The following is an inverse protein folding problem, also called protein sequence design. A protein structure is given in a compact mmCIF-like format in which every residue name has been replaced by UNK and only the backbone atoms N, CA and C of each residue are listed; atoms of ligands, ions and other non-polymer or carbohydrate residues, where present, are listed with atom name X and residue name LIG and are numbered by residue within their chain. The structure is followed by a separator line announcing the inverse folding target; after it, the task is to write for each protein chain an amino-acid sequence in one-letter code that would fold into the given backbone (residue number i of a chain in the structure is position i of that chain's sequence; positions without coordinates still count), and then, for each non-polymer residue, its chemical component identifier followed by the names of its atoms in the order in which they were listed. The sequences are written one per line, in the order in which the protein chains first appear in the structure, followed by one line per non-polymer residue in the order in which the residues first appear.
data_IF_967690567882
#
_entry.id   IF_967690567882
#
_cell.length_a   1.000
_cell.length_b   1.000
_cell.length_c   1.000
_cell.angle_alpha   90.00
_cell.angle_beta   90.00
_cell.angle_gamma   90.00
#
_symmetry.space_group_name_H-M   'P 1'
#
loop_
_entity.id
_entity.type
_entity.pdbx_description
1 polymer ?
#
# COMPACT_ATOMS: atom_id res chain seq x y z
N UNK A 1 26.89 53.62 -12.93
CA UNK A 1 26.03 53.27 -14.22
C UNK A 1 25.33 52.51 -13.47
N UNK A 2 23.94 52.56 -13.64
CA UNK A 2 23.11 51.87 -13.26
C UNK A 2 22.98 50.19 -13.66
N UNK A 3 22.89 48.95 -13.16
CA UNK A 3 21.96 47.97 -13.81
C UNK A 3 20.45 48.09 -14.52
N UNK A 4 20.79 47.86 -15.66
CA UNK A 4 19.46 47.76 -16.02
C UNK A 4 18.67 46.47 -16.00
N UNK A 5 17.27 47.19 -15.39
CA UNK A 5 16.28 46.16 -14.86
C UNK A 5 15.58 45.20 -16.56
N UNK A 6 16.02 43.92 -17.05
CA UNK A 6 14.76 43.45 -17.98
C UNK A 6 13.49 42.83 -17.33
N UNK A 7 12.55 43.20 -17.53
CA UNK A 7 11.17 42.92 -16.94
C UNK A 7 10.76 41.89 -18.12
N UNK A 8 10.63 40.49 -17.09
CA UNK A 8 9.77 39.99 -18.34
C UNK A 8 8.30 39.82 -18.10
N UNK A 9 7.43 39.92 -19.61
CA UNK A 9 6.05 39.98 -19.04
C UNK A 9 5.25 38.77 -18.51
N UNK A 10 4.33 38.66 -17.96
CA UNK A 10 3.73 37.52 -17.13
C UNK A 10 2.25 37.04 -18.37
N UNK A 11 2.53 35.67 -18.77
CA UNK A 11 1.51 35.40 -19.52
C UNK A 11 0.67 34.67 -18.63
N UNK A 12 -0.37 35.31 -18.11
CA UNK A 12 -1.89 34.97 -18.09
C UNK A 12 -2.63 33.69 -18.58
N UNK A 13 -2.34 32.45 -17.76
CA UNK A 13 -3.26 31.20 -17.99
C UNK A 13 -4.63 31.29 -17.63
N UNK A 14 -5.71 31.18 -18.90
CA UNK A 14 -7.07 31.16 -18.67
C UNK A 14 -7.44 29.35 -17.96
N UNK A 15 -8.04 29.83 -16.92
CA UNK A 15 -8.70 28.82 -16.46
C UNK A 15 -10.17 28.47 -17.15
N UNK A 16 -11.15 26.85 -17.53
CA UNK A 16 -11.99 27.09 -17.91
C UNK A 16 -12.97 26.45 -16.50
N UNK A 17 -13.64 27.49 -15.71
CA UNK A 17 -14.21 26.76 -15.04
C UNK A 17 -15.78 26.08 -15.62
N UNK A 18 -16.34 24.81 -15.03
CA UNK A 18 -16.96 24.16 -15.09
C UNK A 18 -18.01 23.84 -14.03
N UNK A 19 -19.00 24.59 -13.93
CA UNK A 19 -19.94 24.42 -12.94
C UNK A 19 -21.36 24.15 -13.61
N UNK A 20 -21.93 22.75 -13.15
CA UNK A 20 -23.60 22.33 -12.98
C UNK A 20 -24.05 22.34 -12.11
N UNK A 21 -25.04 22.72 -11.69
CA UNK A 21 -25.94 22.91 -10.44
C UNK A 21 -26.53 21.21 -10.61
N UNK A 22 -26.60 21.07 -8.70
CA UNK A 22 -27.07 19.98 -7.99
C UNK A 22 -28.54 20.18 -7.69
N UNK A 23 -29.62 19.92 -8.74
CA UNK A 23 -30.94 19.63 -8.21
C UNK A 23 -31.46 18.56 -7.33
N UNK A 24 -31.92 19.35 -6.43
CA UNK A 24 -32.70 18.51 -5.38
C UNK A 24 -33.86 17.45 -5.32
N UNK A 25 -33.63 16.33 -5.60
CA UNK A 25 -35.51 15.86 -5.55
C UNK A 25 -35.72 14.83 -4.90
N UNK A 26 -36.40 14.96 -3.84
CA UNK A 26 -36.87 14.68 -2.52
C UNK A 26 -38.56 13.98 -3.16
N UNK A 27 -38.41 12.47 -2.85
CA UNK A 27 -40.06 11.77 -3.10
C UNK A 27 -40.11 10.89 -2.04
N UNK A 28 -40.85 11.02 -1.54
CA UNK A 28 -41.81 9.87 -0.48
C UNK A 28 -42.04 8.78 -1.15
N UNK A 29 -42.12 7.80 0.20
CA UNK A 29 -42.42 6.67 -0.68
C UNK A 29 -43.96 5.98 -0.54
N UNK A 30 -44.67 5.47 -1.47
CA UNK A 30 -45.63 4.30 -1.14
C UNK A 30 -45.24 2.64 -1.47
N UNK A 31 -45.79 2.04 -0.76
CA UNK A 31 -46.40 1.10 -0.93
C UNK A 31 -47.16 0.05 -1.75
N UNK A 32 -46.12 -1.13 -2.18
CA UNK A 32 -46.34 -2.19 -2.92
C UNK A 32 -47.57 -3.18 -2.57
N UNK A 33 -48.82 -3.19 -3.17
CA UNK A 33 -49.75 -4.28 -3.25
C UNK A 33 -49.12 -5.32 -4.28
N UNK A 34 -49.28 -6.41 -3.78
CA UNK A 34 -49.29 -7.39 -4.90
C UNK A 34 -50.82 -7.58 -5.32
N UNK A 35 -50.30 -7.66 -7.11
CA UNK A 35 -51.54 -8.43 -7.70
C UNK A 35 -51.41 -9.30 -8.33
N UNK A 36 -51.58 -10.15 -8.98
CA UNK A 36 -51.39 -11.59 -9.53
C UNK A 36 -51.42 -11.21 -10.99
N UNK A 37 -50.25 -12.20 -11.65
CA UNK A 37 -50.63 -12.17 -13.20
C UNK A 37 -50.89 -13.40 -13.56
N UNK A 38 -51.48 -12.97 -14.67
CA UNK A 38 -52.47 -14.17 -15.46
C UNK A 38 -51.56 -14.51 -16.33
N UNK A 39 -51.66 -16.27 -16.53
CA UNK A 39 -51.01 -17.00 -17.60
C UNK A 39 -50.84 -16.84 -19.13
N UNK A 40 -49.98 -16.61 -19.59
CA UNK A 40 -50.20 -16.26 -21.36
C UNK A 40 -49.57 -17.44 -21.97
N UNK A 41 -50.50 -17.77 -23.01
CA UNK A 41 -50.82 -19.37 -24.02
C UNK A 41 -49.09 -19.25 -24.91
N UNK A 42 -49.11 -20.63 -24.87
CA UNK A 42 -47.98 -21.06 -25.71
C UNK A 42 -48.33 -20.88 -26.69
N UNK A 43 -47.65 -20.08 -27.84
CA UNK A 43 -47.78 -20.03 -29.08
C UNK A 43 -46.86 -21.00 -29.95
N UNK A 44 -47.51 -22.40 -30.49
CA UNK A 44 -46.94 -23.21 -31.52
C UNK A 44 -45.88 -22.40 -32.47
N UNK A 45 -44.32 -23.38 -31.80
CA UNK A 45 -43.66 -22.26 -33.18
C UNK A 45 -43.65 -23.75 -33.95
N UNK A 46 -44.01 -23.58 -35.45
CA UNK A 46 -43.76 -24.14 -36.57
C UNK A 46 -42.41 -24.51 -36.54
N UNK A 47 -41.73 -25.51 -37.03
CA UNK A 47 -40.80 -26.28 -37.39
C UNK A 47 -40.36 -26.11 -38.60
N UNK A 48 -39.38 -25.09 -38.87
CA UNK A 48 -38.92 -25.01 -40.42
C UNK A 48 -38.24 -25.63 -40.90
N UNK A 49 -38.09 -27.40 -41.45
CA UNK A 49 -37.25 -28.35 -42.47
C UNK A 49 -36.66 -28.06 -43.33
N UNK A 50 -35.36 -27.34 -42.64
CA UNK A 50 -34.04 -27.09 -43.78
C UNK A 50 -33.74 -28.68 -44.26
N UNK A 51 -33.86 -29.38 -45.27
CA UNK A 51 -33.56 -30.10 -46.31
C UNK A 51 -32.45 -29.62 -47.01
N UNK A 52 -31.44 -29.92 -47.05
CA UNK A 52 -30.42 -29.93 -47.94
C UNK A 52 -28.78 -29.05 -47.65
N UNK A 53 -28.29 -29.16 -46.44
CA UNK A 53 -26.72 -28.47 -46.24
C UNK A 53 -25.84 -29.88 -45.99
N UNK A 54 -24.63 -29.95 -47.01
CA UNK A 54 -23.75 -31.35 -46.79
C UNK A 54 -23.23 -31.31 -45.04
N UNK A 55 -23.23 -32.23 -44.14
CA UNK A 55 -22.07 -31.90 -42.86
C UNK A 55 -21.17 -31.65 -43.46
N UNK A 56 -20.29 -30.56 -42.79
CA UNK A 56 -19.27 -30.33 -42.95
C UNK A 56 -18.12 -30.78 -42.82
N UNK A 57 -16.74 -31.11 -43.14
CA UNK A 57 -16.42 -31.78 -43.09
C UNK A 57 -15.13 -31.62 -41.74
N UNK A 58 -15.44 -32.52 -40.16
CA UNK A 58 -14.98 -33.04 -38.85
C UNK A 58 -13.44 -32.83 -39.60
N UNK A 59 -12.71 -31.60 -38.86
CA UNK A 59 -11.38 -31.37 -38.75
C UNK A 59 -10.81 -30.17 -39.31
N UNK A 60 -11.32 -29.23 -39.25
CA UNK A 60 -10.67 -27.57 -38.76
C UNK A 60 -11.37 -27.19 -37.94
N UNK A 61 -10.67 -26.60 -37.08
CA UNK A 61 -10.77 -25.32 -35.96
C UNK A 61 -11.48 -24.32 -36.38
N UNK A 62 -12.54 -24.40 -37.21
CA UNK A 62 -13.25 -22.56 -37.46
C UNK A 62 -13.75 -22.32 -36.57
N UNK A 63 -12.50 -21.28 -36.04
CA UNK A 63 -13.05 -20.20 -35.28
C UNK A 63 -13.63 -18.95 -35.79
N UNK A 64 -14.58 -18.74 -35.48
CA UNK A 64 -15.33 -18.14 -36.42
C UNK A 64 -14.66 -16.23 -36.07
N UNK A 65 -14.77 -15.38 -37.29
CA UNK A 65 -13.84 -14.18 -37.00
C UNK A 65 -14.90 -13.45 -36.01
N UNK A 66 -15.92 -13.96 -35.91
CA UNK A 66 -16.53 -13.07 -34.40
C UNK A 66 -15.90 -14.11 -32.75
N UNK A 67 -15.40 -15.13 -32.87
CA UNK A 67 -14.97 -15.68 -32.09
C UNK A 67 -13.60 -15.38 -31.80
N UNK A 68 -12.94 -15.39 -32.69
CA UNK A 68 -11.28 -14.90 -32.42
C UNK A 68 -11.65 -13.50 -32.28
N UNK A 69 -12.32 -12.24 -32.53
CA UNK A 69 -12.82 -10.57 -31.98
C UNK A 69 -13.24 -10.88 -30.67
N UNK A 70 -13.87 -11.73 -30.31
CA UNK A 70 -14.39 -12.40 -28.65
C UNK A 70 -13.37 -12.48 -27.66
N UNK A 71 -12.40 -13.25 -28.39
CA UNK A 71 -11.15 -13.92 -27.90
C UNK A 71 -10.12 -12.68 -27.68
N UNK A 72 -9.99 -12.41 -28.30
CA UNK A 72 -9.07 -10.93 -28.72
C UNK A 72 -9.52 -9.63 -27.62
N UNK A 73 -10.86 -9.63 -27.19
CA UNK A 73 -11.63 -8.92 -26.11
C UNK A 73 -11.36 -9.14 -25.29
N UNK A 74 -11.94 -10.66 -24.96
CA UNK A 74 -11.48 -11.03 -23.37
C UNK A 74 -10.10 -11.40 -22.92
N UNK A 75 -9.19 -11.63 -23.92
CA UNK A 75 -8.06 -11.64 -23.38
C UNK A 75 -7.48 -10.08 -23.48
N UNK A 76 -7.86 -8.64 -24.03
CA UNK A 76 -7.17 -7.72 -23.73
C UNK A 76 -7.92 -7.30 -21.97
N UNK A 77 -9.34 -7.67 -21.92
CA UNK A 77 -9.89 -7.15 -20.78
C UNK A 77 -9.20 -7.90 -19.59
N UNK A 78 -8.51 -9.31 -19.81
CA UNK A 78 -7.63 -10.01 -18.88
C UNK A 78 -6.37 -9.48 -18.48
N UNK A 79 -5.55 -8.74 -19.67
CA UNK A 79 -4.45 -8.16 -19.24
C UNK A 79 -4.66 -6.57 -18.86
N UNK A 80 -5.75 -6.17 -19.15
CA UNK A 80 -5.84 -4.87 -18.26
C UNK A 80 -7.00 -5.01 -16.65
N UNK A 81 -6.65 -6.17 -16.17
CA UNK A 81 -6.93 -6.25 -14.96
C UNK A 81 -5.71 -5.70 -14.14
N UNK A 82 -6.33 -5.14 -13.19
CA UNK A 82 -5.19 -5.09 -11.68
C UNK A 82 -4.30 -6.17 -11.44
N UNK A 83 -3.19 -6.38 -11.45
CA UNK A 83 -2.28 -7.89 -10.77
C UNK A 83 -2.34 -7.29 -9.28
N UNK A 84 -2.71 -8.54 -8.70
CA UNK A 84 -3.15 -8.16 -7.17
C UNK A 84 -1.51 -8.33 -6.22
N UNK A 85 -1.67 -7.59 -5.37
CA UNK A 85 -0.33 -7.73 -4.56
C UNK A 85 -0.40 -8.93 -3.21
N UNK A 86 0.47 -9.74 -3.58
CA UNK A 86 0.34 -10.87 -2.05
C UNK A 86 -0.36 -10.45 -1.09
N UNK A 87 -0.62 -9.50 -0.55
CA UNK A 87 -0.95 -8.83 1.05
C UNK A 87 -1.01 -7.68 0.54
N UNK A 88 -2.40 -7.03 1.45
CA UNK A 88 -2.72 -5.58 1.26
C UNK A 88 -1.63 -4.71 2.22
N UNK A 89 -1.45 -3.60 2.08
CA UNK A 89 -0.22 -3.07 2.16
C UNK A 89 -1.28 -1.56 2.63
N UNK A 90 -1.04 -0.89 3.94
CA UNK A 90 -1.05 0.87 4.51
C UNK A 90 -0.43 1.31 4.42
N UNK A 91 -0.31 2.70 3.77
CA UNK A 91 0.74 3.78 3.93
C UNK A 91 0.58 4.68 5.34
N UNK A 92 1.53 4.72 6.29
CA UNK A 92 1.36 5.50 7.77
C UNK A 92 2.43 6.78 6.89
N UNK A 93 1.57 8.55 7.51
CA UNK A 93 2.34 8.99 7.76
C UNK A 93 2.95 9.37 9.24
N UNK A 94 3.74 10.20 9.48
CA UNK A 94 4.05 10.49 11.42
C UNK A 94 4.51 11.96 10.54
N UNK A 95 4.43 12.64 11.30
CA UNK A 95 4.34 13.92 11.68
C UNK A 95 4.65 14.45 13.44
N UNK A 96 5.72 14.65 13.79
CA UNK A 96 5.79 15.21 14.54
C UNK A 96 5.35 16.64 15.05
N UNK A 97 4.34 16.85 16.35
CA UNK A 97 4.07 18.24 16.17
C UNK A 97 4.85 19.43 16.34
N UNK A 98 4.57 20.54 15.87
CA UNK A 98 5.29 21.39 15.43
C UNK A 98 5.60 22.21 16.86
N UNK A 99 5.74 23.40 16.86
CA UNK A 99 6.75 24.16 18.33
C UNK A 99 5.40 24.35 19.62
N UNK A 100 4.42 23.86 18.93
CA UNK A 100 3.47 24.32 19.86
C UNK A 100 2.76 23.40 20.26
N UNK A 101 3.83 22.34 21.40
CA UNK A 101 3.23 21.07 21.98
C UNK A 101 1.90 21.37 22.85
N UNK A 102 0.68 21.25 22.31
CA UNK A 102 -0.09 20.85 23.72
C UNK A 102 0.66 19.65 23.96
N UNK A 103 1.48 19.87 25.04
CA UNK A 103 1.63 18.71 26.31
C UNK A 103 0.91 18.51 26.75
N UNK A 104 0.26 16.59 26.57
CA UNK A 104 0.14 16.02 27.42
C UNK A 104 0.77 16.25 28.53
N UNK A 105 -0.28 16.25 29.22
CA UNK A 105 0.23 16.63 31.22
C UNK A 105 1.09 15.30 31.13
N UNK A 106 1.45 14.54 30.69
CA UNK A 106 2.42 13.27 30.64
C UNK A 106 3.61 13.18 30.48
N UNK A 107 4.11 14.14 29.05
CA UNK A 107 5.18 14.07 28.25
C UNK A 107 5.42 13.20 27.39
N UNK A 108 4.62 12.31 27.14
CA UNK A 108 4.18 11.40 26.07
C UNK A 108 4.33 12.23 24.87
N UNK A 109 5.48 11.94 24.60
CA UNK A 109 5.37 12.60 22.53
C UNK A 109 4.47 11.85 21.50
N UNK A 110 3.23 11.79 21.70
CA UNK A 110 2.19 11.42 20.91
C UNK A 110 2.73 12.15 19.43
N UNK A 111 3.68 10.96 18.63
CA UNK A 111 3.24 11.19 17.13
C UNK A 111 1.84 10.83 16.25
N UNK A 112 1.60 11.64 15.91
CA UNK A 112 -0.23 11.43 15.51
C UNK A 112 0.29 10.60 14.08
N UNK A 113 0.71 9.24 14.12
CA UNK A 113 -0.05 8.35 12.88
C UNK A 113 -0.94 8.44 12.06
N UNK A 114 -0.98 9.13 10.97
CA UNK A 114 -2.13 9.30 9.89
C UNK A 114 -1.84 7.83 8.92
N UNK A 115 -3.40 7.32 9.04
CA UNK A 115 -2.74 6.02 8.21
C UNK A 115 -3.95 6.88 7.02
N UNK A 116 -3.13 6.46 5.78
CA UNK A 116 -3.59 7.16 4.09
C UNK A 116 -5.49 6.06 4.00
N UNK A 117 -6.33 6.95 3.68
CA UNK A 117 -7.49 6.23 3.60
C UNK A 117 -7.69 4.59 2.57
N UNK A 118 -6.89 5.56 1.17
CA UNK A 118 -6.39 4.29 0.22
C UNK A 118 -5.85 3.21 0.34
N UNK A 119 -6.21 1.51 0.82
CA UNK A 119 -5.09 0.55 0.48
C UNK A 119 -4.62 0.05 -0.62
N UNK A 120 -3.43 -0.03 -0.58
CA UNK A 120 -3.02 -0.86 -1.81
C UNK A 120 -2.73 -2.49 -2.09
N UNK A 121 -4.07 -2.41 -3.06
CA UNK A 121 -4.27 -3.81 -3.05
C UNK A 121 -3.85 -4.54 -4.22
N UNK A 122 -2.65 -3.61 -5.14
CA UNK A 122 -2.61 -4.31 -6.54
C UNK A 122 -1.06 -3.27 -6.82
N UNK A 123 -0.50 -3.91 -8.16
CA UNK A 123 1.00 -3.04 -8.33
C UNK A 123 0.15 -1.67 -8.89
N UNK A 124 -0.88 -1.86 -9.47
CA UNK A 124 -1.25 -0.59 -10.28
C UNK A 124 -1.41 0.43 -9.14
N UNK A 125 -2.09 0.13 -8.22
CA UNK A 125 -2.52 1.27 -6.57
C UNK A 125 -1.20 1.03 -6.06
N UNK A 126 -0.15 0.25 -5.67
CA UNK A 126 1.22 0.84 -5.84
C UNK A 126 1.48 2.18 -6.61
N UNK A 127 1.40 1.85 -7.89
CA UNK A 127 1.97 2.94 -8.70
C UNK A 127 1.29 4.23 -8.48
N UNK A 128 0.22 4.07 -8.64
CA UNK A 128 -0.76 5.27 -8.07
C UNK A 128 -0.68 6.36 -7.21
N UNK A 129 -0.11 5.22 -5.82
CA UNK A 129 0.88 5.84 -4.55
C UNK A 129 1.61 6.34 -4.91
N UNK A 130 2.66 5.48 -5.39
CA UNK A 130 4.32 5.94 -5.48
C UNK A 130 4.52 7.25 -6.22
N UNK A 131 3.94 6.88 -7.04
CA UNK A 131 3.63 8.18 -8.99
C UNK A 131 3.50 9.70 -7.77
N UNK A 132 2.47 10.04 -7.03
CA UNK A 132 1.70 10.81 -6.41
C UNK A 132 2.53 11.21 -4.89
N UNK A 133 3.02 10.28 -4.47
CA UNK A 133 4.09 10.69 -3.15
C UNK A 133 5.49 11.73 -3.61
N UNK A 134 5.15 13.31 -2.86
CA UNK A 134 5.94 13.68 -2.90
C UNK A 134 7.45 13.47 -1.55
N UNK A 135 8.10 12.59 -2.19
CA UNK A 135 8.87 12.17 -1.21
C UNK A 135 10.63 12.99 -1.02
N UNK A 136 10.64 13.53 -2.10
CA UNK A 136 11.47 14.92 -1.63
C UNK A 136 10.77 15.96 -0.76
N UNK A 137 9.39 16.29 -0.40
CA UNK A 137 8.98 17.00 0.07
C UNK A 137 8.40 16.92 1.47
N UNK A 138 8.64 15.39 1.61
CA UNK A 138 8.62 15.53 3.30
C UNK A 138 9.87 16.21 4.42
N UNK A 139 9.14 16.46 5.03
CA UNK A 139 10.02 17.82 5.93
C UNK A 139 10.54 16.65 7.28
N UNK A 140 11.67 17.41 7.42
CA UNK A 140 12.55 17.08 8.62
C UNK A 140 11.81 16.61 9.72
N UNK A 141 12.23 15.38 10.11
CA UNK A 141 11.77 14.69 11.73
C UNK A 141 10.63 14.15 11.09
N UNK A 142 9.42 14.36 10.04
CA UNK A 142 8.63 13.14 9.36
C UNK A 142 8.81 11.89 8.76
N UNK A 143 8.19 10.94 9.14
CA UNK A 143 8.31 9.65 8.59
C UNK A 143 7.24 9.16 7.63
N UNK A 144 7.62 8.42 6.65
CA UNK A 144 6.56 7.72 5.79
C UNK A 144 6.36 6.20 6.21
N UNK A 145 5.85 5.30 6.20
CA UNK A 145 6.08 4.04 6.39
C UNK A 145 4.74 3.25 4.98
N UNK A 146 4.82 1.86 5.24
CA UNK A 146 4.48 0.78 4.01
C UNK A 146 4.45 -0.53 4.98
N UNK A 147 3.59 -0.66 5.55
CA UNK A 147 3.32 -1.59 6.44
C UNK A 147 2.40 -2.45 5.85
N UNK A 148 2.55 -3.94 6.07
CA UNK A 148 1.45 -5.06 5.62
C UNK A 148 0.21 -4.71 6.40
N UNK A 149 -1.00 -5.27 5.89
CA UNK A 149 -2.40 -4.76 6.39
C UNK A 149 -2.39 -5.55 8.00
N UNK A 150 -2.91 -5.09 9.07
CA UNK A 150 -2.84 -5.23 10.53
C UNK A 150 -1.18 -5.20 10.96
N UNK A 151 -0.37 -4.38 10.51
CA UNK A 151 0.82 -4.41 11.10
C UNK A 151 0.61 -2.75 11.27
N UNK A 152 1.03 -1.52 12.29
CA UNK A 152 1.22 -0.26 12.70
C UNK A 152 2.92 -0.44 12.57
N UNK A 153 3.44 0.90 12.09
CA UNK A 153 4.60 1.02 12.22
C UNK A 153 4.62 1.55 14.15
N UNK A 154 4.26 1.02 14.62
CA UNK A 154 4.58 1.21 16.17
C UNK A 154 5.53 -0.09 16.60
N UNK A 155 6.42 0.60 17.80
CA UNK A 155 7.08 -0.75 18.41
C UNK A 155 6.58 -1.68 19.35
N UNK A 156 5.72 -0.68 20.11
CA UNK A 156 4.23 -1.58 20.87
C UNK A 156 3.36 -2.35 20.42
N UNK A 157 2.95 -2.38 19.40
CA UNK A 157 2.02 -2.67 19.01
C UNK A 157 2.62 -4.39 19.12
N UNK A 158 1.82 -5.11 19.48
CA UNK A 158 1.76 -6.70 20.20
C UNK A 158 2.55 -7.25 18.92
N UNK A 159 2.20 -7.38 17.63
CA UNK A 159 2.86 -8.01 16.07
C UNK A 159 4.54 -7.48 16.50
N UNK A 160 4.72 -6.26 17.28
CA UNK A 160 6.41 -5.66 16.47
C UNK A 160 7.34 -5.89 17.98
N UNK A 161 6.37 -6.07 19.07
CA UNK A 161 7.22 -6.25 20.27
C UNK A 161 8.36 -7.41 20.14
N UNK A 162 8.60 -8.70 19.45
CA UNK A 162 9.51 -9.36 19.39
C UNK A 162 9.98 -9.29 18.01
N UNK A 163 10.13 -8.09 17.38
CA UNK A 163 10.59 -7.96 16.43
C UNK A 163 11.86 -7.01 16.46
N UNK A 164 12.01 -6.57 15.15
CA UNK A 164 13.25 -5.80 14.73
C UNK A 164 13.22 -4.64 13.46
N UNK A 165 13.96 -4.50 13.24
CA UNK A 165 14.61 -3.66 12.12
C UNK A 165 16.11 -3.54 11.53
N UNK A 166 16.32 -3.54 10.10
CA UNK A 166 17.25 -3.32 9.91
C UNK A 166 17.31 -1.93 9.26
N UNK A 167 18.16 -0.43 9.57
CA UNK A 167 18.10 0.64 9.53
C UNK A 167 19.27 1.08 8.47
N UNK A 168 19.09 1.89 7.42
CA UNK A 168 19.92 2.55 6.04
C UNK A 168 20.21 3.42 6.26
N UNK A 169 21.18 4.33 6.81
CA UNK A 169 21.38 6.18 6.47
C UNK A 169 21.89 6.20 5.04
N UNK A 170 20.96 6.85 4.16
CA UNK A 170 21.50 7.04 2.64
C UNK A 170 21.54 8.57 2.50
N UNK A 171 22.10 8.83 1.71
CA UNK A 171 21.72 10.47 1.64
C UNK A 171 21.08 10.61 0.99
N UNK A 172 20.36 12.17 0.97
CA UNK A 172 19.45 12.57 1.00
C UNK A 172 19.04 12.63 -0.78
N UNK A 173 20.04 12.77 -1.59
CA UNK A 173 20.04 12.51 -2.78
C UNK A 173 19.99 11.42 -3.48
N UNK A 174 19.85 10.30 -3.13
CA UNK A 174 19.81 8.95 -3.45
C UNK A 174 18.58 8.51 -2.54
N UNK A 175 18.16 9.27 -1.41
CA UNK A 175 16.96 8.82 -0.49
C UNK A 175 15.34 7.86 -1.44
N UNK A 176 14.96 8.53 -2.14
CA UNK A 176 14.14 8.51 -2.75
C UNK A 176 13.90 7.31 -3.58
N UNK A 177 15.10 7.08 -4.31
CA UNK A 177 15.18 5.64 -5.52
C UNK A 177 15.09 4.83 -4.32
N UNK A 178 16.35 4.76 -3.54
CA UNK A 178 16.62 3.79 -2.28
C UNK A 178 15.39 3.22 -1.83
N UNK A 179 14.26 3.97 -1.59
CA UNK A 179 13.03 3.92 -0.72
C UNK A 179 12.35 3.22 -2.11
N UNK A 180 11.79 3.73 -2.87
CA UNK A 180 11.17 3.13 -3.69
C UNK A 180 11.97 1.59 -4.15
N UNK A 181 12.83 1.37 -4.63
CA UNK A 181 13.79 -0.16 -4.10
C UNK A 181 13.04 -1.00 -3.33
N UNK A 182 13.47 -0.27 -1.95
CA UNK A 182 12.75 -1.26 -0.81
C UNK A 182 11.55 -1.47 -0.51
N UNK A 183 10.50 -0.22 -1.17
CA UNK A 183 8.91 -0.54 -1.13
C UNK A 183 8.64 -2.00 -2.47
N UNK A 184 9.34 -1.41 -3.92
CA UNK A 184 9.25 -2.94 -4.56
C UNK A 184 9.72 -4.50 -3.94
N UNK A 185 10.82 -4.29 -3.17
CA UNK A 185 10.83 -5.69 -2.58
C UNK A 185 10.57 -6.12 -1.82
N UNK A 186 9.66 -4.72 -0.88
CA UNK A 186 8.54 -5.71 0.02
C UNK A 186 7.51 -5.81 -0.68
N UNK A 187 6.61 -4.95 -1.69
CA UNK A 187 5.45 -5.55 -2.12
C UNK A 187 5.82 -6.55 -2.98
N UNK A 188 6.83 -6.95 -3.94
CA UNK A 188 7.19 -7.69 -4.77
C UNK A 188 7.48 -9.54 -4.30
N UNK A 189 7.34 -9.53 -2.32
CA UNK A 189 7.89 -10.66 -1.75
C UNK A 189 9.06 -11.41 -1.83
N UNK A 190 9.99 -10.29 -2.16
CA UNK A 190 11.68 -10.76 -2.23
C UNK A 190 11.57 -10.70 -0.69
N UNK A 191 11.73 -9.71 0.05
CA UNK A 191 12.13 -9.55 1.56
C UNK A 191 11.46 -10.58 2.49
N UNK A 192 9.98 -10.91 2.29
CA UNK A 192 9.02 -12.09 2.55
C UNK A 192 9.65 -13.36 2.61
N UNK A 193 10.40 -13.56 1.31
CA UNK A 193 10.74 -14.93 0.75
C UNK A 193 12.68 -14.61 1.33
N UNK A 194 13.02 -14.11 1.85
CA UNK A 194 14.30 -14.42 2.47
C UNK A 194 14.59 -14.43 3.89
N UNK A 195 13.12 -14.60 4.56
CA UNK A 195 12.93 -14.74 5.83
C UNK A 195 12.56 -16.86 6.50
N UNK A 196 13.19 -16.34 7.19
CA UNK A 196 12.90 -18.32 7.45
C UNK A 196 11.24 -18.84 7.88
N UNK A 197 10.68 -19.50 8.06
CA UNK A 197 9.65 -20.05 8.82
C UNK A 197 8.98 -19.62 9.91
N UNK A 198 8.24 -19.11 9.98
CA UNK A 198 7.31 -18.47 11.14
C UNK A 198 7.50 -16.98 11.32
N UNK A 199 8.54 -16.33 10.52
CA UNK A 199 9.02 -15.01 10.66
C UNK A 199 7.76 -14.79 9.54
N UNK A 200 8.17 -13.00 9.96
CA UNK A 200 7.14 -12.53 8.51
C UNK A 200 7.72 -10.86 8.74
N UNK A 201 7.65 -10.52 7.15
CA UNK A 201 7.87 -9.04 7.22
C UNK A 201 6.91 -8.10 7.65
N UNK A 202 6.59 -7.35 8.73
CA UNK A 202 6.05 -6.15 8.76
C UNK A 202 5.80 -5.04 7.79
N UNK A 203 6.80 -3.81 7.32
CA UNK A 203 6.83 -3.17 6.82
C UNK A 203 8.07 -2.78 6.00
N UNK A 204 7.82 -1.52 5.85
CA UNK A 204 9.30 -0.70 5.28
C UNK A 204 8.81 1.05 5.80
N UNK A 205 9.86 1.79 6.13
CA UNK A 205 10.03 2.80 6.17
C UNK A 205 11.07 3.84 5.61
N UNK A 206 10.37 5.22 5.81
CA UNK A 206 11.37 6.28 5.02
C UNK A 206 11.21 7.50 6.53
N UNK A 207 12.53 7.66 7.35
CA UNK A 207 12.31 8.73 8.33
C UNK A 207 13.11 9.96 7.67
N UNK A 208 13.01 11.27 7.58
CA UNK A 208 13.99 12.21 7.09
C UNK A 208 14.55 12.75 7.91
N UNK A 209 16.09 13.03 7.84
CA UNK A 209 16.85 13.60 9.06
C UNK A 209 17.41 14.70 8.51
N UNK A 210 18.21 15.66 9.19
CA UNK A 210 19.14 16.31 8.64
C UNK A 210 19.46 16.09 7.78
N UNK A 211 20.80 14.91 7.78
CA UNK A 211 21.90 15.01 6.30
C UNK A 211 21.44 13.69 5.62
N UNK A 212 20.45 13.03 6.14
CA UNK A 212 20.50 11.31 5.36
C UNK A 212 19.04 11.36 5.91
N UNK A 213 18.74 10.09 4.62
CA UNK A 213 17.07 9.61 4.82
C UNK A 213 17.80 8.52 5.52
N UNK A 214 16.96 8.26 6.77
CA UNK A 214 17.08 6.37 7.36
C UNK A 214 16.05 5.78 6.64
N UNK A 215 16.11 4.92 6.04
CA UNK A 215 15.05 3.75 4.92
C UNK A 215 15.34 2.41 6.40
N UNK A 216 14.30 1.65 6.35
CA UNK A 216 14.15 0.74 7.72
C UNK A 216 13.42 0.19 6.94
N UNK A 217 13.29 -1.43 7.18
CA UNK A 217 12.99 -3.22 7.07
C UNK A 217 12.84 -3.64 8.49
N UNK A 218 11.36 -3.68 8.63
CA UNK A 218 11.20 -4.13 10.01
C UNK A 218 10.58 -5.77 9.92
N UNK A 219 10.33 -6.37 10.26
CA UNK A 219 10.14 -7.90 10.34
C UNK A 219 9.74 -8.02 12.04
N UNK A 220 8.79 -9.14 12.21
CA UNK A 220 8.30 -9.77 13.34
C UNK A 220 9.24 -10.72 14.33
N UNK A 221 10.35 -10.93 13.88
CA UNK A 221 11.04 -12.14 14.85
C UNK A 221 12.52 -11.84 14.87
N UNK A 222 13.50 -11.09 15.87
CA UNK A 222 14.05 -10.65 15.86
C UNK A 222 15.42 -11.92 16.35
N UNK A 223 15.00 -12.84 17.01
CA UNK A 223 15.33 -14.03 17.76
C UNK A 223 15.83 -14.90 16.66
N UNK A 224 15.62 -14.12 15.14
CA UNK A 224 15.66 -15.79 14.17
C UNK A 224 16.80 -14.78 13.45
N UNK A 225 18.20 -14.98 13.88
CA UNK A 225 19.91 -14.76 13.53
C UNK A 225 19.32 -14.79 12.20
N UNK A 226 19.21 -15.84 11.05
CA UNK A 226 19.46 -15.88 9.59
C UNK A 226 18.39 -15.00 9.09
N UNK A 227 17.06 -14.95 9.64
CA UNK A 227 16.34 -14.17 8.96
C UNK A 227 16.47 -12.58 8.80
N UNK A 228 17.34 -11.94 9.87
CA UNK A 228 18.47 -10.92 10.41
C UNK A 228 19.37 -11.26 8.94
N UNK A 229 20.14 -11.81 9.28
CA UNK A 229 21.33 -11.63 7.84
C UNK A 229 20.87 -11.95 6.22
N UNK A 230 19.46 -12.29 6.39
CA UNK A 230 19.02 -12.64 4.86
C UNK A 230 18.33 -11.20 4.66
N UNK A 231 18.03 -10.28 5.50
CA UNK A 231 17.46 -9.30 4.89
C UNK A 231 18.31 -8.38 4.53
N UNK A 232 19.56 -8.21 5.34
CA UNK A 232 20.55 -7.30 4.97
C UNK A 232 21.46 -7.62 3.26
N UNK A 233 21.52 -9.54 3.51
CA UNK A 233 22.27 -9.53 2.44
C UNK A 233 21.03 -9.35 0.95
N UNK A 234 19.91 -9.51 0.89
CA UNK A 234 18.88 -9.46 0.00
C UNK A 234 18.62 -7.76 -0.49
N UNK A 235 18.87 -7.24 0.30
CA UNK A 235 18.83 -5.95 0.20
C UNK A 235 20.28 -5.34 -0.37
N UNK A 236 21.18 -5.96 0.00
CA UNK A 236 22.82 -5.18 -0.59
C UNK A 236 22.17 -5.85 -1.54
N UNK A 237 22.13 -6.96 -2.38
CA UNK A 237 22.28 -7.70 -3.70
C UNK A 237 21.54 -7.05 -4.57
N UNK A 238 20.29 -6.73 -4.25
CA UNK A 238 19.37 -6.01 -4.96
C UNK A 238 20.02 -4.48 -5.17
N UNK A 239 20.34 -4.20 -4.25
CA UNK A 239 20.53 -2.14 -4.84
C UNK A 239 21.83 -2.47 -5.98
N UNK A 240 21.77 -1.41 -6.37
CA UNK A 240 23.03 -1.11 -7.92
C UNK A 240 23.99 -0.70 -7.00
N UNK A 241 25.40 -0.65 -7.55
CA UNK A 241 26.61 -0.71 -6.78
C UNK A 241 26.49 0.90 -6.38
N UNK A 242 26.86 1.62 -6.98
CA UNK A 242 26.47 3.24 -6.62
C UNK A 242 25.66 3.49 -5.43
N UNK A 243 24.33 2.56 -4.99
CA UNK A 243 23.45 2.92 -4.14
C UNK A 243 23.72 2.11 -2.92
N UNK A 244 25.14 0.99 -2.70
CA UNK A 244 25.34 0.26 -1.83
C UNK A 244 25.45 1.11 -0.69
N UNK A 245 25.14 0.86 0.72
CA UNK A 245 25.43 1.50 1.82
C UNK A 245 26.63 0.99 2.35
N UNK A 246 27.31 1.96 2.68
CA UNK A 246 28.84 1.47 3.40
C UNK A 246 28.29 0.79 4.62
N UNK A 247 29.47 -0.23 5.44
CA UNK A 247 29.07 -1.08 6.22
C UNK A 247 29.14 0.15 7.40
N UNK A 248 28.92 1.03 7.56
CA UNK A 248 29.04 2.00 8.78
C UNK A 248 27.62 2.73 8.59
N UNK A 249 27.00 2.69 7.50
CA UNK A 249 25.55 3.56 7.38
C UNK A 249 24.23 2.27 7.60
N UNK A 250 24.55 0.87 8.08
CA UNK A 250 23.26 0.51 8.14
C UNK A 250 23.15 -0.27 9.81
N UNK A 251 22.83 -0.53 10.18
CA UNK A 251 22.70 -0.90 11.70
C UNK A 251 20.93 -2.10 12.06
N UNK A 252 21.12 -2.77 12.87
CA UNK A 252 20.29 -3.46 13.11
C UNK A 252 19.62 -3.13 14.71
N UNK A 253 18.56 -2.83 14.91
CA UNK A 253 18.04 -2.73 16.36
C UNK A 253 16.83 -3.89 16.81
N UNK A 254 16.88 -4.25 17.47
CA UNK A 254 15.33 -4.73 18.22
C UNK A 254 14.35 -3.59 18.54
N UNK A 255 13.10 -4.14 18.43
CA UNK A 255 12.08 -3.16 18.91
C UNK A 255 12.12 -2.79 20.36
N UNK A 256 12.42 -3.82 21.55
CA UNK A 256 12.97 -3.94 22.48
C UNK A 256 13.74 -2.54 22.66
N UNK A 257 14.68 -2.57 22.63
CA UNK A 257 15.79 -1.86 22.96
C UNK A 257 15.67 -0.10 22.79
N UNK A 258 14.76 0.42 21.70
CA UNK A 258 14.03 1.90 21.72
C UNK A 258 13.88 2.37 22.92
N UNK A 259 14.49 3.62 22.82
CA UNK A 259 14.36 4.12 24.18
C UNK A 259 12.97 4.61 24.24
N UNK A 260 12.17 4.64 23.35
CA UNK A 260 10.58 4.73 24.20
C UNK A 260 9.78 3.89 24.18
N UNK A 261 10.19 2.39 23.77
CA UNK A 261 9.89 0.97 23.96
C UNK A 261 8.39 0.95 25.08
N UNK A 262 7.99 1.07 25.32
CA UNK A 262 6.78 0.59 26.37
C UNK A 262 6.28 -0.90 26.10
N UNK A 263 6.51 -1.75 27.24
CA UNK A 263 5.94 -3.29 27.23
C UNK A 263 4.89 -2.98 27.20
N UNK A 264 3.63 -3.53 26.66
CA UNK A 264 2.49 -3.95 26.94
C UNK A 264 2.13 -4.05 28.39
N UNK A 265 1.85 -3.90 29.56
CA UNK A 265 1.05 -4.33 30.48
C UNK A 265 0.12 -5.67 30.51
N UNK A 266 0.55 -6.72 30.82
CA UNK A 266 -0.07 -7.75 31.11
C UNK A 266 -0.96 -7.70 31.89
N UNK A 267 -2.04 -7.47 31.62
CA UNK A 267 -3.78 -7.07 32.05
C UNK A 267 -4.07 -9.08 32.49
N UNK A 268 -3.43 -10.06 32.85
CA UNK A 268 -3.63 -11.12 33.76
C UNK A 268 -3.55 -11.22 34.82
N UNK A 269 -4.10 -10.79 35.84
CA UNK A 269 -4.32 -11.64 36.94
C UNK A 269 -5.05 -10.76 37.82
N UNK A 270 -6.25 -10.53 37.65
CA UNK A 270 -7.20 -10.77 39.20
C UNK A 270 -8.72 -11.42 39.21
N UNK A 271 -8.19 -12.85 38.99
CA UNK A 271 -9.40 -13.33 39.49
C UNK A 271 -8.70 -15.05 40.15
N UNK A 272 -8.51 -14.86 41.52
CA UNK A 272 -8.40 -16.05 42.12
C UNK A 272 -8.02 -15.31 43.42
N UNK A 273 -9.04 -14.36 43.93
CA UNK A 273 -9.23 -14.31 45.60
C UNK A 273 -10.89 -14.28 46.15
N UNK A 274 -11.66 -15.07 45.54
CA UNK A 274 -12.85 -15.11 45.97
C UNK A 274 -13.26 -16.78 46.28
N UNK A 275 -12.37 -17.28 47.60
CA UNK A 275 -13.06 -18.66 48.50
C UNK A 275 -11.83 -18.58 49.74
N UNK A 276 -12.01 -17.77 50.99
CA UNK A 276 -11.67 -18.75 52.24
C UNK A 276 -11.87 -17.53 53.29
N UNK A 277 -13.26 -16.58 53.47
CA UNK A 277 -13.01 -17.48 55.14
C UNK A 277 -14.68 -16.46 55.93
#
# INVERSE_FOLDING_TARGET
MTPANTTVPARSVTTPAFGVPLNKCFIEGQRLHKSSYPVLQMALRQSLLTRGIAPAPEGSDLTSPADERNDAKNNMLKAMRPLPTQHYWNVYFDRPQGKDPKKAPDGNYEATLEQLAHQIESVQDFWRYNNNTPVDQIKMRESIYLFKQGFQPIWEDRRNINGGSWTFRVPKALGPDFWTRIQLMAIGEKLQGCLDTGDQLCGVGLSVRFNSHLISVWHRESSKQKSVDSILATVLEELPDEMKPRPDNYFYKKHSDHAGFKAPVDTETTEESADKK
#
